data_IF_911955678928
#
_entry.id   IF_911955678928
#
_cell.length_a   1.000
_cell.length_b   1.000
_cell.length_c   1.000
_cell.angle_alpha   90.00
_cell.angle_beta   90.00
_cell.angle_gamma   90.00
#
_symmetry.space_group_name_H-M   'P 1'
#
loop_
_entity.id
_entity.type
_entity.pdbx_description
1 polymer ?
#
# COMPACT_ATOMS: atom_id res chain seq x y z
N UNK A 1 -1.24 9.65 -5.19
CA UNK A 1 -0.13 9.26 -5.75
C UNK A 1 1.26 9.86 -5.57
N UNK A 2 2.21 10.58 -4.93
CA UNK A 2 3.11 11.56 -5.15
C UNK A 2 4.36 10.74 -5.30
N UNK A 3 5.17 11.03 -5.98
CA UNK A 3 6.67 10.97 -6.47
C UNK A 3 7.97 12.22 -6.00
N UNK A 4 8.93 12.09 -5.30
CA UNK A 4 9.59 13.38 -5.35
C UNK A 4 11.09 12.86 -5.38
N UNK A 5 12.19 13.88 -5.78
CA UNK A 5 13.59 13.49 -5.64
C UNK A 5 14.32 15.13 -4.97
N UNK A 6 15.72 14.68 -4.61
CA UNK A 6 16.63 15.91 -4.19
C UNK A 6 16.47 16.86 -5.42
N UNK A 7 16.44 16.11 -6.28
CA UNK A 7 16.26 17.55 -7.91
C UNK A 7 14.93 18.22 -7.62
N UNK A 8 14.48 18.46 -6.70
CA UNK A 8 13.09 18.86 -6.76
C UNK A 8 12.18 18.54 -7.43
N UNK A 9 12.38 17.21 -8.23
CA UNK A 9 11.36 17.21 -9.63
C UNK A 9 10.19 16.20 -8.97
N UNK A 10 8.92 16.44 -8.98
CA UNK A 10 7.87 15.93 -8.59
C UNK A 10 6.93 15.63 -9.39
N UNK A 11 6.98 13.95 -9.49
CA UNK A 11 5.55 13.83 -10.25
C UNK A 11 4.44 13.53 -9.11
N UNK A 12 2.99 13.89 -9.97
CA UNK A 12 1.79 13.72 -9.17
C UNK A 12 0.66 13.51 -9.71
N UNK A 13 0.08 12.12 -9.32
CA UNK A 13 -0.99 11.40 -9.95
C UNK A 13 -2.09 11.65 -8.69
N UNK A 14 -3.62 12.07 -9.58
CA UNK A 14 -4.38 12.50 -8.46
C UNK A 14 -5.40 11.36 -9.20
N UNK A 15 -6.19 10.62 -8.25
CA UNK A 15 -7.56 10.06 -8.99
C UNK A 15 -8.79 9.73 -7.66
N UNK A 16 -9.66 10.56 -8.52
CA UNK A 16 -10.65 10.43 -6.98
C UNK A 16 -11.58 9.44 -7.89
N UNK A 17 -11.99 8.89 -6.94
CA UNK A 17 -13.29 7.56 -6.75
C UNK A 17 -14.41 7.96 -6.14
N UNK A 18 -15.32 8.03 -6.38
CA UNK A 18 -16.65 8.38 -5.63
C UNK A 18 -17.77 7.47 -6.11
N UNK A 19 -17.95 6.18 -5.21
CA UNK A 19 -19.51 6.07 -5.35
C UNK A 19 -20.59 6.32 -4.33
N UNK A 20 -21.43 6.53 -5.26
CA UNK A 20 -22.68 7.21 -4.90
C UNK A 20 -23.61 6.77 -3.38
N UNK A 21 -24.03 7.40 -2.21
CA UNK A 21 -24.45 6.43 -1.71
C UNK A 21 -25.64 5.62 -2.11
N UNK A 22 -26.33 6.41 -2.76
CA UNK A 22 -27.62 6.06 -3.22
C UNK A 22 -27.45 5.67 -5.20
N UNK A 23 -28.12 4.70 -5.46
CA UNK A 23 -28.11 4.00 -6.41
C UNK A 23 -28.84 4.37 -7.60
N UNK A 24 -28.40 5.54 -8.30
CA UNK A 24 -30.04 7.05 -9.19
C UNK A 24 -30.18 6.10 -10.11
N UNK A 25 -29.17 4.44 -10.64
CA UNK A 25 -29.56 4.17 -11.55
C UNK A 25 -30.92 2.93 -11.25
N UNK A 26 -31.27 2.95 -10.02
CA UNK A 26 -32.60 2.02 -9.62
C UNK A 26 -33.90 2.83 -9.52
N UNK A 27 -35.13 2.35 -10.42
CA UNK A 27 -36.38 3.49 -10.49
C UNK A 27 -37.15 2.72 -9.34
N UNK A 28 -37.35 1.22 -8.72
CA UNK A 28 -37.97 1.23 -7.94
C UNK A 28 -37.22 0.56 -6.36
N UNK A 29 -38.03 0.66 -5.56
CA UNK A 29 -38.07 0.35 -4.07
C UNK A 29 -37.32 -0.72 -3.82
N UNK A 30 -38.13 -2.38 -4.60
CA UNK A 30 -37.34 -3.80 -4.87
C UNK A 30 -36.16 -3.61 -5.31
N UNK A 31 -35.88 -3.02 -6.15
CA UNK A 31 -34.31 -2.89 -7.14
C UNK A 31 -33.22 -2.26 -6.12
N UNK A 32 -33.51 -0.94 -5.33
CA UNK A 32 -33.04 -0.71 -4.16
C UNK A 32 -32.61 -1.60 -2.74
N UNK A 33 -33.68 -2.27 -2.58
CA UNK A 33 -33.70 -2.95 -1.56
C UNK A 33 -33.05 -4.45 -2.20
N UNK A 34 -32.98 -4.33 -3.06
CA UNK A 34 -31.79 -5.70 -3.57
C UNK A 34 -30.68 -5.28 -3.81
N UNK A 35 -30.49 -4.39 -4.35
CA UNK A 35 -29.07 -3.55 -4.23
C UNK A 35 -28.48 -3.33 -2.52
N UNK A 36 -29.51 -2.52 -2.00
CA UNK A 36 -28.64 -2.75 -0.67
C UNK A 36 -28.14 -4.62 0.38
N UNK A 37 -29.07 -4.95 0.24
CA UNK A 37 -29.13 -6.63 0.48
C UNK A 37 -27.38 -7.04 0.25
N UNK A 38 -27.38 -6.82 -1.04
CA UNK A 38 -26.44 -7.30 -1.85
C UNK A 38 -24.85 -6.53 -1.29
N UNK A 39 -25.20 -5.44 -1.27
CA UNK A 39 -23.97 -4.19 -0.63
C UNK A 39 -23.68 -4.35 0.75
N UNK A 40 -24.80 -4.61 1.56
CA UNK A 40 -24.40 -5.78 3.11
C UNK A 40 -23.44 -6.77 2.80
N UNK A 41 -24.28 -7.76 2.02
CA UNK A 41 -23.03 -8.79 1.77
C UNK A 41 -21.74 -8.48 0.76
N UNK A 42 -21.39 -7.29 0.78
CA UNK A 42 -20.03 -6.99 -0.15
C UNK A 42 -20.20 -7.47 -1.43
N UNK A 43 -21.37 -7.75 -2.14
CA UNK A 43 -21.63 -8.34 -3.16
C UNK A 43 -21.45 -7.57 -4.76
N UNK A 44 -21.61 -6.29 -4.52
CA UNK A 44 -21.76 -5.33 -5.39
C UNK A 44 -21.08 -4.25 -4.63
N UNK A 45 -20.62 -2.94 -5.35
CA UNK A 45 -19.35 -1.45 -4.94
C UNK A 45 -18.49 -1.77 -4.91
N UNK A 46 -17.82 -0.93 -4.74
CA UNK A 46 -15.66 -0.79 -4.37
C UNK A 46 -15.48 -0.84 -3.32
N UNK A 47 -14.77 -1.99 -2.77
CA UNK A 47 -14.46 -2.10 -1.60
C UNK A 47 -12.94 -1.20 -1.24
N UNK A 48 -13.33 -0.81 -0.16
CA UNK A 48 -11.66 -0.25 0.65
C UNK A 48 -10.36 -0.52 0.25
N UNK A 49 -10.52 -1.67 -0.08
CA UNK A 49 -9.21 -2.73 -0.49
C UNK A 49 -8.86 -2.88 -1.70
N UNK A 50 -9.48 -2.57 -2.87
CA UNK A 50 -9.74 -2.12 -3.33
C UNK A 50 -9.37 -1.02 -4.67
N UNK A 51 -10.00 0.03 -3.86
CA UNK A 51 -9.36 1.77 -3.63
C UNK A 51 -7.73 1.78 -3.36
N UNK A 52 -7.43 1.36 -2.24
CA UNK A 52 -6.04 1.07 -1.61
C UNK A 52 -5.52 0.18 -2.84
N UNK A 53 -5.21 -0.84 -2.90
CA UNK A 53 -4.50 -1.59 -4.38
C UNK A 53 -4.46 -0.82 -5.46
N UNK A 54 -5.45 -0.22 -6.09
CA UNK A 54 -5.18 0.50 -7.26
C UNK A 54 -4.35 2.00 -6.77
N UNK A 55 -4.34 2.14 -5.99
CA UNK A 55 -3.23 3.41 -5.30
C UNK A 55 -1.86 2.52 -5.51
N UNK A 56 -2.23 1.35 -4.60
CA UNK A 56 -0.56 0.86 -4.21
C UNK A 56 0.02 0.33 -5.36
N UNK A 57 -0.61 0.05 -6.73
CA UNK A 57 -0.51 -0.59 -7.98
C UNK A 57 -0.07 0.70 -8.23
N UNK A 58 -0.82 1.58 -8.57
CA UNK A 58 -0.08 3.48 -9.41
C UNK A 58 1.15 3.21 -8.64
N UNK A 59 1.03 3.18 -7.25
CA UNK A 59 2.37 4.10 -6.71
C UNK A 59 3.77 3.18 -7.16
N UNK A 60 3.55 2.07 -7.07
CA UNK A 60 4.67 1.15 -7.69
C UNK A 60 5.24 1.08 -9.22
N UNK A 61 4.11 1.42 -10.04
CA UNK A 61 4.04 1.50 -11.32
C UNK A 61 4.50 2.95 -11.79
N UNK A 62 4.39 3.63 -11.21
CA UNK A 62 5.21 5.21 -10.90
C UNK A 62 6.67 5.21 -10.61
N UNK A 63 7.14 4.66 -9.67
CA UNK A 63 7.81 4.78 -8.88
C UNK A 63 9.11 3.61 -9.89
N UNK A 64 8.29 2.56 -10.55
CA UNK A 64 9.44 1.64 -11.62
C UNK A 64 9.71 3.11 -12.77
N UNK A 65 8.50 3.43 -13.16
CA UNK A 65 8.56 4.28 -14.73
C UNK A 65 9.85 5.66 -14.69
N UNK A 66 10.32 5.99 -13.44
CA UNK A 66 11.00 6.99 -12.72
C UNK A 66 12.69 7.03 -13.50
N UNK A 67 13.31 7.59 -13.85
CA UNK A 67 14.13 8.00 -14.33
C UNK A 67 15.18 7.59 -13.23
N UNK A 68 14.88 7.95 -11.93
CA UNK A 68 16.22 8.30 -11.44
C UNK A 68 16.86 6.51 -10.58
N UNK A 69 18.40 6.44 -10.83
CA UNK A 69 18.73 4.77 -10.66
C UNK A 69 17.70 4.49 -9.16
N UNK A 70 18.03 4.80 -8.60
CA UNK A 70 17.88 4.14 -6.91
C UNK A 70 16.35 4.94 -6.63
N UNK A 71 15.42 4.07 -6.01
CA UNK A 71 14.10 4.60 -6.01
C UNK A 71 13.66 3.47 -4.41
N UNK A 72 12.82 4.46 -4.04
CA UNK A 72 12.19 3.68 -2.29
C UNK A 72 10.75 4.32 -2.54
N UNK A 73 10.15 3.05 -2.15
CA UNK A 73 8.24 2.95 -1.65
C UNK A 73 8.17 2.67 -0.07
N UNK A 74 6.97 3.56 0.05
CA UNK A 74 6.68 3.19 1.41
C UNK A 74 5.66 2.10 1.45
N UNK A 75 6.10 1.11 2.63
CA UNK A 75 4.88 0.26 2.76
C UNK A 75 6.11 -1.33 2.00
N UNK A 76 5.83 -2.72 1.83
CA UNK A 76 5.83 -3.89 1.96
C UNK A 76 6.00 -3.68 -0.06
N UNK A 77 7.17 -3.89 -0.25
CA UNK A 77 6.81 -4.08 -2.09
C UNK A 77 5.44 -4.45 -3.13
N UNK A 78 4.91 -5.89 -1.56
CA UNK A 78 4.03 -6.37 -2.50
C UNK A 78 2.74 -6.23 -1.94
N UNK A 79 2.34 -5.51 -1.28
CA UNK A 79 1.46 -5.39 0.08
C UNK A 79 0.23 -5.99 -0.36
N UNK A 80 -0.78 -6.69 1.01
CA UNK A 80 -1.49 -7.72 1.27
C UNK A 80 -2.93 -7.31 0.30
N UNK A 81 -2.88 -5.95 -0.09
CA UNK A 81 -3.89 -5.40 -1.22
C UNK A 81 -3.87 -5.89 -2.67
N UNK A 82 -1.95 -5.98 -2.75
CA UNK A 82 -2.35 -6.67 -3.82
C UNK A 82 -1.88 -7.86 -4.10
N UNK A 83 -1.36 -8.62 -3.15
CA UNK A 83 -1.59 -10.03 -2.77
C UNK A 83 -3.08 -10.56 -2.98
N UNK A 84 -4.11 -10.14 -2.41
CA UNK A 84 -5.46 -10.55 -2.32
C UNK A 84 -6.38 -10.47 -3.87
N UNK A 85 -5.61 -9.85 -4.99
CA UNK A 85 -5.87 -9.81 -5.82
C UNK A 85 -7.43 -9.09 -6.23
N UNK A 86 -7.49 -8.57 -5.47
CA UNK A 86 -8.77 -7.67 -5.02
C UNK A 86 -10.15 -8.31 -5.57
N UNK A 87 -10.21 -9.33 -4.47
CA UNK A 87 -11.16 -10.47 -4.49
C UNK A 87 -12.36 -10.39 -6.14
N UNK A 88 -13.44 -10.18 -6.43
CA UNK A 88 -14.32 -9.74 -7.51
C UNK A 88 -14.18 -9.13 -8.89
N UNK A 89 -13.37 -8.33 -8.25
CA UNK A 89 -12.31 -7.75 -9.71
C UNK A 89 -11.27 -8.32 -10.39
N UNK A 90 -10.82 -9.09 -9.64
CA UNK A 90 -9.97 -10.34 -10.86
C UNK A 90 -8.43 -9.11 -10.83
N UNK A 91 -8.06 -8.73 -10.27
CA UNK A 91 -6.39 -7.69 -10.58
C UNK A 91 -5.52 -8.37 -10.37
N UNK A 92 -5.62 -10.24 -9.78
CA UNK A 92 -4.27 -10.36 -9.51
C UNK A 92 -3.55 -10.85 -10.37
N UNK A 93 -3.62 -10.80 -11.55
CA UNK A 93 -2.44 -11.04 -12.79
C UNK A 93 -1.75 -9.69 -13.19
N UNK A 94 -2.72 -8.39 -12.87
CA UNK A 94 -1.93 -7.61 -13.34
C UNK A 94 -0.78 -7.22 -11.93
N UNK A 95 -1.21 -7.47 -10.75
CA UNK A 95 -0.90 -7.23 -9.85
C UNK A 95 0.38 -7.96 -9.92
N UNK A 96 0.60 -8.98 -10.12
CA UNK A 96 1.39 -9.98 -9.98
C UNK A 96 2.28 -9.82 -11.21
N UNK A 97 2.38 -9.55 -12.45
CA UNK A 97 2.97 -8.98 -13.43
C UNK A 97 3.57 -7.57 -13.07
N UNK A 98 3.50 -6.94 -12.15
CA UNK A 98 3.71 -5.91 -11.52
C UNK A 98 5.00 -5.83 -10.28
N UNK A 99 4.51 -6.92 -9.90
CA UNK A 99 5.10 -7.53 -8.75
C UNK A 99 6.71 -8.32 -9.10
N UNK A 100 6.30 -8.89 -10.22
CA UNK A 100 7.63 -9.37 -11.23
C UNK A 100 8.36 -8.26 -11.67
N UNK A 101 8.00 -7.40 -11.95
CA UNK A 101 8.77 -5.99 -12.37
C UNK A 101 9.77 -5.48 -11.24
N UNK A 102 8.90 -5.60 -10.12
CA UNK A 102 9.77 -5.26 -9.10
C UNK A 102 10.33 -6.15 -8.43
N UNK A 103 10.35 -7.39 -8.35
CA UNK A 103 11.33 -7.94 -7.95
C UNK A 103 12.45 -8.52 -8.62
N UNK A 104 12.47 -8.32 -10.08
CA UNK A 104 13.68 -7.76 -11.05
C UNK A 104 14.55 -6.64 -11.27
N UNK A 105 14.33 -6.02 -10.33
CA UNK A 105 15.35 -4.66 -10.12
C UNK A 105 15.95 -5.13 -9.09
N UNK A 106 16.96 -4.32 -9.55
CA UNK A 106 18.14 -4.16 -8.17
C UNK A 106 17.89 -3.07 -7.44
N UNK A 107 17.25 -1.84 -7.51
CA UNK A 107 17.61 -0.59 -7.17
C UNK A 107 16.48 -0.05 -6.66
N UNK A 108 15.46 -0.87 -5.98
CA UNK A 108 14.15 -0.16 -5.14
C UNK A 108 14.43 -0.99 -3.99
N UNK A 109 14.21 -0.56 -3.08
CA UNK A 109 13.88 -0.59 -1.78
C UNK A 109 12.61 0.00 -0.72
N UNK A 110 11.87 -0.82 -0.20
CA UNK A 110 10.63 -0.58 0.15
C UNK A 110 11.06 -0.55 1.96
N UNK A 111 10.18 0.27 2.64
CA UNK A 111 10.26 -0.03 4.08
C UNK A 111 8.71 1.13 4.60
N UNK A 112 8.73 0.34 5.97
CA UNK A 112 7.23 0.48 6.52
C UNK A 112 7.34 0.99 7.75
N UNK A 113 6.84 2.08 8.11
CA UNK A 113 6.26 2.39 9.58
C UNK A 113 6.53 1.81 10.43
N UNK A 114 5.47 0.81 10.60
CA UNK A 114 4.59 -0.10 11.46
C UNK A 114 4.61 -1.34 10.90
N UNK A 115 5.45 -2.52 12.06
CA UNK A 115 4.83 -3.94 11.77
C UNK A 115 3.68 -3.88 12.77
N UNK A 116 3.03 -4.93 12.51
CA UNK A 116 1.92 -6.01 13.31
C UNK A 116 2.59 -6.71 13.83
N UNK A 117 3.61 -7.63 13.38
CA UNK A 117 4.69 -8.81 13.93
C UNK A 117 5.34 -8.17 15.04
N UNK A 118 4.91 -8.70 16.22
CA UNK A 118 6.25 -8.51 17.47
C UNK A 118 7.68 -9.08 16.68
N UNK A 119 7.70 -9.62 16.49
CA UNK A 119 9.13 -10.22 16.62
C UNK A 119 10.09 -9.45 15.61
N UNK A 120 9.25 -8.69 14.87
CA UNK A 120 10.13 -7.32 14.45
C UNK A 120 10.49 -6.26 15.11
N UNK A 121 9.30 -6.44 16.01
CA UNK A 121 9.47 -4.88 17.18
C UNK A 121 10.14 -5.25 18.12
N UNK A 122 10.51 -6.50 18.44
CA UNK A 122 11.27 -7.03 19.74
C UNK A 122 13.19 -7.17 18.60
N UNK A 123 13.34 -7.66 17.84
CA UNK A 123 14.55 -7.65 16.95
C UNK A 123 15.05 -6.27 16.77
N UNK A 124 14.16 -5.26 16.25
CA UNK A 124 14.40 -4.46 16.29
C UNK A 124 14.91 -3.33 17.32
N UNK A 125 14.37 -3.46 18.35
CA UNK A 125 15.40 -2.78 19.24
C UNK A 125 15.68 -3.07 19.93
N UNK A 126 16.42 -4.37 19.61
CA UNK A 126 17.81 -5.17 20.46
C UNK A 126 19.22 -4.29 19.33
N UNK A 127 18.45 -4.01 18.11
CA UNK A 127 19.81 -3.20 17.35
C UNK A 127 20.31 -2.22 17.83
N UNK A 128 22.06 -1.86 17.85
CA UNK A 128 22.27 0.03 17.94
C UNK A 128 21.79 0.56 16.78
N UNK A 129 22.17 1.86 17.03
CA UNK A 129 21.86 3.07 16.23
C UNK A 129 22.84 2.78 14.56
N UNK A 130 22.28 3.07 13.85
CA UNK A 130 23.29 2.72 12.04
C UNK A 130 23.52 1.31 12.11
N UNK A 131 22.44 0.18 12.93
CA UNK A 131 22.40 -1.15 12.33
C UNK A 131 21.52 -1.65 11.45
N UNK A 132 21.50 -2.94 10.76
CA UNK A 132 20.61 -3.52 10.44
C UNK A 132 20.77 -5.09 10.46
N UNK A 133 19.52 -5.59 10.25
CA UNK A 133 19.97 -6.80 10.27
C UNK A 133 18.55 -7.90 8.92
N UNK A 134 19.02 -8.83 8.62
CA UNK A 134 18.57 -9.69 7.36
C UNK A 134 17.67 -10.41 8.33
N UNK A 135 16.24 -10.87 8.54
CA UNK A 135 15.63 -11.86 9.38
C UNK A 135 15.41 -12.72 8.00
N UNK A 136 14.72 -12.90 7.14
CA UNK A 136 14.54 -14.24 6.10
C UNK A 136 14.37 -13.32 4.68
N UNK A 137 14.40 -14.64 3.75
CA UNK A 137 14.34 -14.55 2.53
C UNK A 137 12.08 -13.42 2.25
N UNK A 138 11.99 -12.73 1.21
CA UNK A 138 10.86 -12.30 1.10
C UNK A 138 9.83 -13.62 0.32
N UNK A 139 10.21 -14.63 -0.31
CA UNK A 139 9.56 -15.81 -0.54
C UNK A 139 8.96 -16.76 0.82
N UNK A 140 9.50 -16.46 1.52
CA UNK A 140 8.88 -16.68 2.95
C UNK A 140 7.73 -16.33 3.30
N UNK A 141 7.69 -14.54 3.32
CA UNK A 141 7.01 -13.90 4.09
C UNK A 141 5.42 -14.23 2.55
N UNK A 142 5.75 -14.73 1.42
CA UNK A 142 4.81 -15.06 0.49
C UNK A 142 4.25 -16.21 0.60
N UNK A 143 4.37 -17.09 0.95
CA UNK A 143 4.48 -18.49 1.69
C UNK A 143 3.68 -18.57 2.71
N UNK A 144 3.99 -17.84 3.52
CA UNK A 144 3.33 -17.79 4.76
C UNK A 144 2.12 -16.90 4.34
N UNK A 145 1.70 -16.11 3.75
CA UNK A 145 0.53 -15.41 2.84
C UNK A 145 -0.47 -16.52 2.53
N UNK A 146 0.05 -17.64 1.73
CA UNK A 146 -0.66 -18.51 0.63
C UNK A 146 -1.02 -19.74 1.48
N UNK A 147 0.23 -20.34 2.28
CA UNK A 147 -0.17 -21.65 2.96
C UNK A 147 -0.67 -21.31 4.19
N UNK A 148 -0.68 -19.95 4.83
CA UNK A 148 -0.89 -20.17 6.68
C UNK A 148 0.71 -20.29 6.80
N UNK A 149 0.82 -20.23 8.13
CA UNK A 149 2.01 -20.77 8.81
C UNK A 149 1.73 -22.40 9.80
N UNK A 150 0.67 -22.66 9.50
CA UNK A 150 0.41 -23.82 10.79
C UNK A 150 -0.01 -23.76 12.06
N UNK A 151 -0.21 -22.25 12.27
CA UNK A 151 -0.86 -22.30 13.47
C UNK A 151 -2.17 -21.85 13.49
N UNK A 152 -3.27 -21.92 14.48
CA UNK A 152 -4.02 -21.43 14.76
C UNK A 152 -4.57 -20.39 14.39
N UNK A 153 -3.62 -18.99 14.04
CA UNK A 153 -3.69 -17.21 13.78
C UNK A 153 -3.42 -17.14 12.75
N UNK A 154 -2.80 -17.85 11.75
CA UNK A 154 -2.58 -17.60 10.65
C UNK A 154 -3.78 -18.06 9.48
N UNK A 155 -4.69 -17.63 8.63
CA UNK A 155 -5.58 -18.50 7.64
C UNK A 155 -4.91 -18.00 6.32
N UNK A 156 -4.91 -19.65 5.89
CA UNK A 156 -4.44 -19.41 4.30
C UNK A 156 -5.08 -18.49 3.43
N UNK A 157 -4.51 -17.82 2.85
CA UNK A 157 -4.93 -17.39 1.17
C UNK A 157 -6.10 -17.94 0.92
N UNK A 158 -7.68 -17.48 0.44
CA UNK A 158 -8.43 -18.05 0.14
C UNK A 158 -8.61 -18.13 -1.42
N UNK A 159 -7.60 -18.30 -2.63
CA UNK A 159 -7.82 -18.64 -3.64
C UNK A 159 -8.72 -19.42 -4.19
N UNK A 160 -9.32 -19.47 -6.01
CA UNK A 160 -9.80 -20.24 -7.07
C UNK A 160 -8.57 -21.14 -7.33
N UNK A 161 -8.22 -22.01 -8.05
CA UNK A 161 -7.32 -22.83 -8.18
C UNK A 161 -6.53 -22.09 -9.39
N UNK A 162 -6.55 -21.39 -10.25
CA UNK A 162 -5.77 -20.66 -11.42
C UNK A 162 -5.34 -19.65 -10.26
N UNK A 163 -6.22 -18.88 -9.53
CA UNK A 163 -5.33 -17.60 -9.02
C UNK A 163 -4.28 -18.32 -7.99
N UNK A 164 -4.41 -19.22 -7.31
CA UNK A 164 -3.61 -20.20 -6.42
C UNK A 164 -2.25 -20.43 -7.09
N UNK A 165 -2.67 -21.36 -8.62
CA UNK A 165 -1.42 -21.69 -9.15
C UNK A 165 -0.78 -20.19 -9.86
N UNK A 166 -0.64 -19.63 -10.67
CA UNK A 166 -0.42 -17.95 -10.98
C UNK A 166 0.16 -17.49 -9.92
N UNK A 167 -0.34 -17.58 -8.47
CA UNK A 167 -0.06 -16.85 -7.34
C UNK A 167 1.95 -18.23 -6.32
N UNK A 168 1.73 -18.87 -6.73
CA UNK A 168 2.78 -20.68 -6.88
C UNK A 168 3.87 -20.22 -7.64
N UNK A 169 3.29 -19.75 -8.58
CA UNK A 169 4.60 -18.94 -9.79
C UNK A 169 4.95 -17.90 -9.35
N UNK A 170 4.47 -16.96 -9.12
CA UNK A 170 4.95 -15.62 -8.53
C UNK A 170 5.98 -16.18 -7.81
N UNK A 171 5.22 -17.08 -6.23
CA UNK A 171 5.86 -16.92 -5.22
C UNK A 171 7.55 -17.86 -5.38
N UNK A 172 7.45 -18.38 -6.76
CA UNK A 172 8.73 -19.34 -6.73
C UNK A 172 9.88 -17.91 -7.80
N UNK A 173 9.05 -17.06 -8.50
CA UNK A 173 9.80 -15.60 -9.11
C UNK A 173 10.73 -15.14 -7.81
N UNK A 174 10.21 -15.02 -6.72
CA UNK A 174 10.61 -13.90 -5.50
C UNK A 174 11.80 -14.97 -5.09
N UNK A 175 12.22 -16.40 -4.88
CA UNK A 175 13.37 -16.98 -4.22
C UNK A 175 14.49 -16.48 -4.32
N UNK A 176 15.27 -16.32 -3.57
CA UNK A 176 16.15 -15.45 -3.66
C UNK A 176 16.40 -14.02 -4.32
N UNK A 177 15.11 -12.98 -4.61
CA UNK A 177 15.59 -12.19 -4.82
C UNK A 177 15.94 -11.03 -3.79
N UNK A 178 14.53 -11.03 -2.78
CA UNK A 178 14.29 -9.99 -2.12
C UNK A 178 14.47 -10.46 -0.71
N UNK A 179 15.17 -9.68 0.59
CA UNK A 179 14.94 -9.97 1.67
C UNK A 179 14.39 -9.11 2.50
N UNK A 180 13.94 -9.85 3.64
CA UNK A 180 13.34 -8.66 4.49
C UNK A 180 13.90 -8.39 5.81
N UNK A 181 14.25 -7.05 6.19
CA UNK A 181 15.41 -6.93 7.42
C UNK A 181 14.73 -5.74 7.70
N UNK A 182 15.51 -5.42 9.10
CA UNK A 182 14.95 -4.11 9.73
C UNK A 182 16.64 -3.46 10.10
N UNK A 183 15.74 -2.31 10.01
CA UNK A 183 17.04 -1.57 10.20
C UNK A 183 16.95 -0.41 11.10
N UNK A 184 18.03 0.36 11.95
CA UNK A 184 17.58 1.41 12.83
C UNK A 184 17.97 2.73 12.25
N UNK A 185 17.84 3.32 12.12
CA UNK A 185 18.56 4.77 11.74
C UNK A 185 19.73 4.90 12.64
N UNK A 186 20.76 5.95 11.76
CA UNK A 186 22.06 6.26 12.68
C UNK A 186 21.71 6.97 14.26
N UNK A 187 21.05 7.77 13.81
CA UNK A 187 20.65 9.23 14.95
C UNK A 187 19.08 8.34 15.87
N UNK A 188 18.09 7.29 15.49
CA UNK A 188 17.20 7.32 16.40
C UNK A 188 17.38 5.79 16.48
N UNK A 189 16.43 5.88 17.43
CA UNK A 189 15.93 4.64 18.53
C UNK A 189 15.00 3.34 18.25
N UNK A 190 14.50 4.47 16.69
CA UNK A 190 12.97 3.10 16.71
C UNK A 190 13.58 2.67 14.94
N UNK A 191 13.15 1.28 14.95
CA UNK A 191 13.60 0.50 14.02
C UNK A 191 12.46 0.82 12.77
N UNK A 192 12.52 -0.13 11.93
CA UNK A 192 11.92 0.00 10.82
C UNK A 192 12.16 -1.11 10.06
N UNK A 193 11.12 -1.60 9.28
CA UNK A 193 11.34 -2.59 8.11
C UNK A 193 12.15 -2.34 6.99
N UNK A 194 12.39 -3.21 6.37
CA UNK A 194 12.76 -3.17 4.60
C UNK A 194 12.84 -3.99 4.26
N UNK A 195 12.72 -3.78 2.73
CA UNK A 195 12.32 -4.82 2.00
C UNK A 195 13.71 -4.61 0.48
N UNK A 196 14.73 -5.37 0.30
CA UNK A 196 15.28 -4.90 -0.71
C UNK A 196 16.47 -6.23 -1.43
N UNK A 197 16.51 -5.64 -2.79
CA UNK A 197 17.06 -6.83 -4.05
C UNK A 197 18.38 -7.25 -3.02
N UNK A 198 18.22 -8.70 -2.83
CA UNK A 198 19.59 -9.46 -2.32
C UNK A 198 21.07 -9.08 -3.12
N UNK A 199 21.03 -9.18 -4.48
CA UNK A 199 22.23 -8.39 -5.21
C UNK A 199 22.46 -7.58 -4.79
N UNK A 200 21.97 -6.53 -4.37
CA UNK A 200 22.02 -5.03 -4.25
C UNK A 200 22.02 -4.59 -2.50
N UNK A 201 22.01 -5.00 -1.50
CA UNK A 201 21.27 -5.39 -0.29
C UNK A 201 21.74 -3.87 0.70
N UNK A 202 23.82 -4.29 0.91
CA UNK A 202 24.00 -2.76 0.98
C UNK A 202 23.84 -1.67 1.07
N UNK A 203 23.63 -1.36 -0.29
CA UNK A 203 23.99 -0.05 -0.85
C UNK A 203 22.55 0.31 -1.02
N UNK A 204 21.49 -0.24 -0.82
CA UNK A 204 19.99 0.03 -0.97
C UNK A 204 19.77 -0.22 0.60
N UNK A 205 20.20 -0.34 1.65
CA UNK A 205 20.20 -0.42 3.31
C UNK A 205 21.17 0.86 3.55
N UNK A 206 22.40 1.32 3.17
CA UNK A 206 23.03 2.37 3.21
C UNK A 206 22.21 3.71 2.81
N UNK A 207 21.45 3.40 1.27
CA UNK A 207 20.54 4.49 0.87
C UNK A 207 19.21 5.26 2.29
N UNK A 208 18.71 4.01 2.55
CA UNK A 208 17.78 4.17 3.87
C UNK A 208 18.62 4.87 5.09
N UNK A 209 19.68 4.31 4.94
CA UNK A 209 20.36 5.39 6.44
C UNK A 209 20.93 6.85 5.75
N UNK A 210 21.32 7.01 4.80
CA UNK A 210 21.62 8.53 4.29
C UNK A 210 20.37 9.28 4.50
N UNK A 211 19.45 9.02 3.74
CA UNK A 211 18.16 9.65 3.80
C UNK A 211 17.31 9.75 5.02
N UNK A 212 17.54 8.59 5.82
CA UNK A 212 16.96 8.94 7.70
C UNK A 212 18.38 9.92 8.28
N UNK A 213 18.97 10.34 7.89
CA UNK A 213 20.14 10.89 8.62
C UNK A 213 19.36 11.99 8.43
N UNK A 214 18.97 12.89 7.52
CA UNK A 214 17.73 14.12 7.68
C UNK A 214 16.80 13.92 8.55
N UNK A 215 16.41 13.19 9.22
CA UNK A 215 15.21 13.06 10.26
C UNK A 215 15.45 12.20 11.37
N UNK A 216 16.32 13.22 12.62
CA UNK A 216 17.18 12.66 13.78
C UNK A 216 16.16 11.51 14.67
N UNK A 217 15.36 12.82 14.95
CA UNK A 217 14.27 12.05 15.56
C UNK A 217 13.43 10.98 15.22
N UNK A 218 13.11 10.98 14.13
CA UNK A 218 12.49 9.44 13.69
C UNK A 218 13.05 8.39 13.03
N UNK A 219 14.28 8.94 12.23
CA UNK A 219 14.96 7.75 11.65
C UNK A 219 14.38 7.16 10.61
N UNK A 220 13.20 8.05 10.03
CA UNK A 220 12.71 6.88 8.89
C UNK A 220 13.33 7.95 7.42
N UNK A 221 13.36 7.97 6.16
CA UNK A 221 13.36 8.35 5.10
C UNK A 221 12.75 9.73 4.79
N UNK A 222 13.21 10.79 4.76
CA UNK A 222 12.60 11.80 4.61
C UNK A 222 12.19 12.25 3.42
N UNK A 223 12.71 11.48 1.95
CA UNK A 223 12.36 11.85 0.83
C UNK A 223 10.53 10.99 0.98
N UNK A 224 10.55 10.14 2.07
CA UNK A 224 8.88 9.00 1.75
C UNK A 224 8.10 10.15 2.62
N UNK A 225 8.38 10.42 3.78
CA UNK A 225 7.96 11.08 4.81
C UNK A 225 7.66 12.35 4.00
N UNK A 226 8.11 13.39 3.31
CA UNK A 226 8.15 14.58 2.29
C UNK A 226 7.10 14.00 1.51
N UNK A 227 7.06 12.78 0.62
CA UNK A 227 5.98 12.42 -0.28
C UNK A 227 4.87 12.32 0.71
N UNK A 228 4.02 11.57 1.86
CA UNK A 228 3.42 11.08 2.78
C UNK A 228 2.38 12.60 2.78
N UNK A 229 3.62 13.67 3.24
CA UNK A 229 3.27 14.81 3.34
C UNK A 229 2.71 15.60 2.34
N UNK A 230 3.22 15.86 1.93
CA UNK A 230 2.52 16.30 0.43
C UNK A 230 0.84 15.94 -0.03
N UNK A 231 1.10 14.32 0.29
CA UNK A 231 -0.05 13.78 -0.11
C UNK A 231 -1.12 14.03 0.66
N UNK A 232 -0.99 13.74 1.94
CA UNK A 232 -1.69 13.93 2.93
C UNK A 232 -2.34 15.50 3.10
N UNK A 233 -1.88 16.40 2.68
CA UNK A 233 -1.64 18.20 2.93
C UNK A 233 -2.50 18.88 1.60
N UNK A 234 -2.05 18.61 0.44
CA UNK A 234 -2.23 19.30 -0.78
C UNK A 234 -3.31 18.17 -1.52
N UNK A 235 -3.28 16.93 -1.51
CA UNK A 235 -4.33 16.23 -1.98
C UNK A 235 -5.59 15.49 -1.34
N UNK A 236 -5.72 15.76 -0.10
CA UNK A 236 -6.98 15.46 0.56
C UNK A 236 -7.94 15.39 -0.05
N UNK A 237 -8.63 13.88 0.42
CA UNK A 237 -9.97 13.51 0.33
C UNK A 237 -11.26 14.32 0.46
N UNK A 238 -10.48 15.10 1.12
CA UNK A 238 -11.29 16.45 2.61
C UNK A 238 -11.76 17.27 1.04
N UNK A 239 -10.99 18.04 1.06
CA UNK A 239 -11.07 19.03 -0.48
C UNK A 239 -11.77 18.51 -1.59
N UNK A 240 -11.80 17.09 -2.29
CA UNK A 240 -12.28 16.74 -3.11
C UNK A 240 -13.86 16.61 -2.95
N UNK A 241 -14.53 15.94 -1.51
CA UNK A 241 -15.76 15.78 -1.06
C UNK A 241 -16.07 17.06 -1.06
N UNK A 242 -15.66 18.34 -0.51
CA UNK A 242 -16.13 19.83 -0.76
C UNK A 242 -16.51 20.07 -1.87
N UNK A 243 -15.75 19.76 -2.46
CA UNK A 243 -15.90 19.84 -4.46
C UNK A 243 -17.21 19.30 -4.80
N UNK A 244 -17.47 17.91 -4.96
CA UNK A 244 -18.18 17.54 -4.96
C UNK A 244 -19.51 17.60 -4.10
N UNK A 245 -19.85 18.13 -2.87
CA UNK A 245 -20.67 18.73 -2.38
C UNK A 245 -21.14 19.36 -2.74
N UNK A 246 -19.99 20.74 -3.28
CA UNK A 246 -20.88 21.74 -4.12
C UNK A 246 -21.35 21.65 -5.01
N UNK A 247 -20.98 20.67 -6.04
CA UNK A 247 -22.03 20.22 -7.05
C UNK A 247 -22.41 19.94 -6.97
N UNK A 248 -23.41 18.89 -6.02
CA UNK A 248 -24.45 18.24 -5.89
C UNK A 248 -25.30 19.31 -5.19
N UNK A 249 -24.80 20.48 -4.35
CA UNK A 249 -25.47 21.53 -3.66
C UNK A 249 -26.32 22.08 -4.57
N UNK A 250 -25.46 22.49 -5.85
CA UNK A 250 -25.98 23.19 -7.21
C UNK A 250 -26.75 22.65 -7.71
N UNK A 251 -27.15 21.09 -8.02
CA UNK A 251 -28.08 20.11 -8.52
C UNK A 251 -29.31 19.89 -7.06
N UNK A 252 -29.64 20.48 -6.38
CA UNK A 252 -29.96 20.16 -5.21
C UNK A 252 -30.59 18.75 -4.97
N UNK A 253 -29.06 18.04 -4.88
CA UNK A 253 -29.63 16.93 -4.67
C UNK A 253 -28.56 16.22 -3.52
N UNK A 254 -27.37 17.57 -2.70
CA UNK A 254 -26.86 16.78 -1.81
C UNK A 254 -27.64 16.34 -0.25
N UNK A 255 -29.31 16.82 -0.16
CA UNK A 255 -29.70 16.56 1.09
C UNK A 255 -29.34 15.23 1.47
N UNK A 256 -30.07 14.04 0.04
CA UNK A 256 -29.44 13.01 0.08
C UNK A 256 -27.85 12.15 -0.15
N UNK A 257 -27.11 12.71 -0.07
CA UNK A 257 -26.00 12.11 0.18
C UNK A 257 -25.02 12.24 1.27
N UNK A 258 -25.52 13.13 2.02
CA UNK A 258 -24.65 14.13 3.18
C UNK A 258 -25.40 13.53 4.58
N UNK A 259 -24.27 13.53 5.42
CA UNK A 259 -25.07 12.58 7.02
C UNK A 259 -25.39 14.04 7.67
N UNK A 260 -26.74 13.86 8.18
CA UNK A 260 -27.14 14.28 9.01
C UNK A 260 -26.46 15.05 9.92
N UNK A 261 -25.69 14.28 10.64
CA UNK A 261 -24.91 14.62 11.82
C UNK A 261 -23.57 15.69 11.42
N UNK A 262 -23.04 15.62 9.70
CA UNK A 262 -22.23 16.94 9.16
C UNK A 262 -23.42 18.30 9.23
N UNK A 263 -24.84 18.30 9.55
CA UNK A 263 -25.67 19.16 9.25
C UNK A 263 -25.85 20.07 10.78
N UNK A 264 -25.21 19.37 11.70
CA UNK A 264 -25.08 19.72 12.91
C UNK A 264 -24.51 21.15 13.17
N UNK A 265 -25.23 22.40 13.78
CA UNK A 265 -24.43 23.36 14.06
C UNK A 265 -23.85 22.74 15.57
N UNK A 266 -22.48 22.82 15.81
CA UNK A 266 -21.83 22.99 16.99
C UNK A 266 -21.61 24.59 16.86
#
# INVERSE_FOLDING_TARGET
>A
VIAVNYKNKKTEHTLYISEPFIPYEKENYEEIMQYAIRKKKGKVGISSLHVTAVMLYKEREIVLDRPEKYKMIQGDIFPYELKTGQGRLRGLNACLKLGRKILNTENVIATQTTSSDPAYRLIGNALEPGEYIEIHDYYEELNSFLLGDGDDFSIPARFNPSDKEAFEFFINDAKNKFSVGIFKGIQSNRPYVFFAPKSNLEIMVNLLFADSSFQPMRGFPLLLDYADTICSRLLSGTDFKKQVEAKLARKKILEFEINEKSTRRR
#
